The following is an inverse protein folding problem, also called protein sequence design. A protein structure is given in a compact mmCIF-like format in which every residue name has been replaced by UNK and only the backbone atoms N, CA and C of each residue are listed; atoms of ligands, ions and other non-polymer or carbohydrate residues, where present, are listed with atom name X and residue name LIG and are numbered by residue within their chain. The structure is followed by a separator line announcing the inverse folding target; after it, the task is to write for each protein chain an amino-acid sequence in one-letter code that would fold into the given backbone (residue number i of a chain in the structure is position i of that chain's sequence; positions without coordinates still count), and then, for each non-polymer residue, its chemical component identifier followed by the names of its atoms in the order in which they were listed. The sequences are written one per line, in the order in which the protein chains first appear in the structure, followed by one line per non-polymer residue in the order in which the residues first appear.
data_IF_869614155777
#
_entry.id   IF_869614155777
#
_cell.length_a   1.000
_cell.length_b   1.000
_cell.length_c   1.000
_cell.angle_alpha   90.00
_cell.angle_beta   90.00
_cell.angle_gamma   90.00
#
_symmetry.space_group_name_H-M   'P 1'
#
loop_
_entity.id
_entity.type
_entity.pdbx_description
1 polymer ?
#
# COMPACT_ATOMS: atom_id res chain seq x y z
N UNK A 1 17.05 -18.09 -4.54
CA UNK A 1 16.62 -16.97 -3.25
C UNK A 1 17.67 -17.24 -2.13
N UNK A 2 17.87 -15.41 -1.88
CA UNK A 2 18.70 -14.86 -1.52
C UNK A 2 18.90 -15.23 0.11
N UNK A 3 19.98 -15.57 0.87
CA UNK A 3 19.71 -15.70 2.47
C UNK A 3 20.29 -14.39 2.43
N UNK A 4 19.98 -13.33 3.01
CA UNK A 4 20.36 -11.70 3.44
C UNK A 4 20.30 -11.41 4.67
N UNK A 5 21.26 -10.56 5.51
CA UNK A 5 21.64 -10.84 7.03
C UNK A 5 20.31 -8.99 7.44
N UNK A 6 19.45 -9.17 8.17
CA UNK A 6 18.72 -7.96 8.25
C UNK A 6 18.69 -7.78 9.85
N UNK A 7 20.34 -6.97 10.20
CA UNK A 7 20.16 -6.77 11.50
C UNK A 7 20.45 -7.74 12.44
N UNK A 8 21.20 -8.64 11.92
CA UNK A 8 21.70 -10.15 12.68
C UNK A 8 20.95 -10.81 12.73
N UNK A 9 19.98 -10.94 12.05
CA UNK A 9 18.55 -12.28 11.78
C UNK A 9 18.95 -12.17 9.90
N UNK A 10 18.99 -13.81 9.46
CA UNK A 10 19.32 -14.45 7.71
C UNK A 10 17.37 -13.91 7.56
N UNK A 11 16.85 -13.90 6.60
CA UNK A 11 15.84 -14.07 6.16
C UNK A 11 16.44 -13.83 4.83
N UNK A 12 15.22 -14.80 4.15
CA UNK A 12 14.74 -15.23 2.80
C UNK A 12 14.49 -14.80 1.76
N UNK A 13 14.76 -13.65 0.78
CA UNK A 13 14.42 -13.00 -0.01
C UNK A 13 14.52 -13.14 -1.21
N UNK A 14 13.49 -12.96 -2.43
CA UNK A 14 14.00 -13.00 -3.81
C UNK A 14 14.56 -11.58 -4.38
N UNK A 15 15.69 -11.69 -5.19
CA UNK A 15 15.79 -10.56 -6.21
C UNK A 15 15.81 -10.65 -7.14
N UNK A 16 15.83 -9.55 -8.47
CA UNK A 16 15.22 -9.39 -9.73
C UNK A 16 16.75 -10.57 -10.64
N UNK A 17 17.63 -10.35 -10.15
CA UNK A 17 18.81 -11.45 -10.19
C UNK A 17 18.49 -12.76 -10.35
N UNK A 18 18.01 -13.02 -9.43
CA UNK A 18 17.42 -14.45 -8.88
C UNK A 18 16.48 -14.90 -9.76
N UNK A 19 15.33 -13.98 -9.92
CA UNK A 19 14.46 -14.48 -10.36
C UNK A 19 13.52 -13.23 -11.73
N UNK A 20 14.85 -13.20 -12.82
CA UNK A 20 14.61 -12.18 -13.66
C UNK A 20 13.53 -12.14 -14.80
N UNK A 21 12.81 -11.03 -15.11
CA UNK A 21 11.71 -10.49 -15.76
C UNK A 21 11.48 -11.26 -16.76
N UNK A 22 12.21 -11.96 -17.81
CA UNK A 22 12.03 -13.45 -18.82
C UNK A 22 11.50 -14.54 -18.15
N UNK A 23 12.41 -15.15 -17.18
CA UNK A 23 11.59 -16.05 -16.24
C UNK A 23 10.33 -15.94 -15.78
N UNK A 24 9.57 -14.66 -15.25
CA UNK A 24 8.43 -14.54 -14.52
C UNK A 24 7.13 -14.18 -16.24
N UNK A 25 7.96 -14.07 -17.75
CA UNK A 25 7.52 -14.15 -18.91
C UNK A 25 6.90 -15.50 -19.13
N UNK A 26 8.15 -16.13 -18.89
CA UNK A 26 7.91 -17.66 -19.17
C UNK A 26 6.99 -18.34 -18.48
N UNK A 27 6.98 -18.10 -16.93
CA UNK A 27 5.73 -18.47 -15.89
C UNK A 27 4.89 -18.25 -16.02
N UNK A 28 4.19 -17.01 -16.91
CA UNK A 28 3.11 -16.97 -17.13
C UNK A 28 2.29 -16.76 -18.42
N UNK A 29 3.41 -17.15 -19.30
CA UNK A 29 2.87 -17.24 -21.14
C UNK A 29 1.49 -17.53 -20.88
N UNK A 30 1.35 -18.34 -20.71
CA UNK A 30 0.08 -18.97 -20.92
C UNK A 30 -1.07 -18.15 -19.87
N UNK A 31 -1.46 -17.75 -18.70
CA UNK A 31 -1.79 -16.90 -18.03
C UNK A 31 -2.69 -15.73 -18.51
N UNK A 32 -4.27 -15.79 -18.29
CA UNK A 32 -4.43 -14.41 -18.61
C UNK A 32 -5.19 -13.96 -16.97
N UNK A 33 -4.03 -12.61 -16.99
CA UNK A 33 -4.00 -11.84 -15.60
C UNK A 33 -5.76 -11.32 -15.96
N UNK A 34 -6.15 -11.41 -14.54
CA UNK A 34 -7.63 -10.11 -14.69
C UNK A 34 -7.06 -9.20 -13.73
N UNK A 35 -7.03 -8.18 -13.44
CA UNK A 35 -7.22 -6.92 -12.99
C UNK A 35 -8.59 -6.36 -12.11
N UNK A 36 -8.89 -7.01 -10.73
CA UNK A 36 -10.29 -6.73 -10.26
C UNK A 36 -10.48 -5.39 -9.71
N UNK A 37 -11.02 -4.27 -10.32
CA UNK A 37 -10.65 -2.80 -9.34
C UNK A 37 -9.66 -2.43 -10.11
N UNK A 38 -10.06 -0.78 -10.38
CA UNK A 38 -8.99 0.01 -10.89
C UNK A 38 -8.96 1.40 -9.85
N UNK A 39 -8.97 1.34 -8.30
CA UNK A 39 -9.07 2.05 -7.85
C UNK A 39 -7.35 2.62 -7.38
N UNK A 40 -6.81 2.16 -6.55
CA UNK A 40 -5.24 2.93 -5.76
C UNK A 40 -4.20 1.95 -6.20
N UNK A 41 -4.65 0.46 -6.14
CA UNK A 41 -3.65 -0.57 -6.75
C UNK A 41 -3.77 -1.04 -8.35
N UNK A 42 -5.08 -0.84 -8.79
CA UNK A 42 -5.72 -1.53 -10.08
C UNK A 42 -4.71 -0.78 -10.86
N UNK A 43 -4.59 0.62 -11.14
CA UNK A 43 -3.57 1.34 -12.30
C UNK A 43 -2.04 0.59 -12.31
N UNK A 44 -1.53 1.15 -11.07
CA UNK A 44 -0.39 0.75 -10.72
C UNK A 44 0.17 -0.87 -11.37
N UNK A 45 -0.50 -1.46 -10.87
CA UNK A 45 -0.10 -3.07 -10.93
C UNK A 45 -0.46 -3.51 -12.35
N UNK A 46 -2.07 -3.31 -12.94
CA UNK A 46 -2.07 -3.97 -14.60
C UNK A 46 -1.34 -3.13 -15.46
N UNK A 47 -0.98 -1.50 -15.49
CA UNK A 47 0.21 -0.50 -15.99
C UNK A 47 1.58 -1.50 -16.26
N UNK A 48 2.36 -1.58 -14.91
CA UNK A 48 3.39 -1.94 -15.04
C UNK A 48 3.47 -3.61 -15.74
N UNK A 49 2.32 -4.26 -15.14
CA UNK A 49 2.07 -5.75 -15.79
C UNK A 49 1.98 -5.77 -17.42
N UNK A 50 1.24 -4.80 -17.85
CA UNK A 50 1.38 -4.67 -19.34
C UNK A 50 2.08 -4.25 -19.91
N UNK A 51 2.69 -2.97 -19.36
CA UNK A 51 4.12 -2.46 -19.79
C UNK A 51 5.49 -4.00 -19.75
N UNK A 52 5.21 -4.66 -18.85
CA UNK A 52 6.25 -6.01 -18.98
C UNK A 52 5.68 -6.87 -19.75
N UNK A 53 4.88 -6.74 -20.68
CA UNK A 53 4.58 -7.78 -21.75
C UNK A 53 3.32 -8.80 -21.33
N UNK A 54 2.77 -9.14 -20.36
CA UNK A 54 1.85 -9.49 -19.60
C UNK A 54 0.83 -10.01 -20.49
N UNK A 55 -0.25 -10.88 -20.77
CA UNK A 55 -1.70 -11.11 -20.71
C UNK A 55 -2.42 -10.22 -19.80
N UNK A 56 -2.63 -9.39 -19.85
CA UNK A 56 -3.46 -8.43 -18.58
C UNK A 56 -4.70 -7.85 -19.20
N UNK A 57 -5.94 -8.34 -18.52
CA UNK A 57 -7.45 -7.66 -18.88
C UNK A 57 -7.68 -6.89 -17.33
N UNK A 58 -8.53 -5.96 -17.51
CA UNK A 58 -9.17 -5.06 -15.91
C UNK A 58 -10.53 -5.33 -16.09
N UNK A 59 -11.32 -5.83 -14.94
CA UNK A 59 -12.63 -6.01 -15.03
C UNK A 59 -12.80 -5.10 -14.31
N UNK A 60 -13.98 -3.99 -14.60
CA UNK A 60 -14.12 -2.88 -13.61
C UNK A 60 -15.51 -2.59 -14.24
N UNK A 61 -16.63 -2.19 -12.98
CA UNK A 61 -17.85 -1.63 -13.18
C UNK A 61 -18.15 -0.12 -13.85
N UNK A 62 -18.65 0.19 -14.48
CA UNK A 62 -18.79 1.49 -15.45
C UNK A 62 -19.14 2.53 -14.07
N UNK A 63 -17.98 3.55 -14.42
CA UNK A 63 -17.89 4.73 -13.49
C UNK A 63 -16.88 5.88 -13.93
N UNK A 64 -16.74 6.23 -12.52
CA UNK A 64 -15.29 7.34 -12.76
C UNK A 64 -14.06 6.26 -13.18
N UNK A 65 -14.10 5.63 -12.70
CA UNK A 65 -12.75 4.34 -12.25
C UNK A 65 -12.83 3.79 -13.66
N UNK A 66 -13.76 3.35 -14.29
CA UNK A 66 -14.14 2.56 -15.55
C UNK A 66 -13.80 3.81 -16.78
N UNK A 67 -13.89 5.01 -16.76
CA UNK A 67 -13.74 5.87 -18.07
C UNK A 67 -12.05 6.75 -17.27
N UNK A 68 -11.36 6.36 -16.31
CA UNK A 68 -10.03 6.42 -15.99
C UNK A 68 -9.30 5.17 -16.85
N UNK A 69 -9.71 3.67 -16.73
CA UNK A 69 -9.28 3.05 -17.59
C UNK A 69 -8.90 3.39 -18.66
N UNK A 70 -10.13 3.56 -19.29
CA UNK A 70 -9.96 4.03 -20.71
C UNK A 70 -9.58 4.85 -21.53
N UNK A 71 -9.50 5.90 -20.48
CA UNK A 71 -8.28 6.84 -20.48
C UNK A 71 -6.93 6.21 -20.55
N UNK A 72 -6.16 5.32 -19.84
CA UNK A 72 -5.11 5.00 -19.57
C UNK A 72 -4.82 3.84 -20.65
N UNK A 73 -5.73 3.53 -21.75
CA UNK A 73 -5.61 2.87 -22.89
C UNK A 73 -6.10 1.40 -22.74
N UNK A 74 -6.87 0.85 -21.64
CA UNK A 74 -8.37 -0.48 -21.84
C UNK A 74 -8.79 -0.33 -22.76
N UNK A 75 -9.22 -0.87 -23.55
CA UNK A 75 -10.36 -1.41 -24.25
C UNK A 75 -11.50 -1.84 -24.03
N UNK A 76 -12.69 -1.15 -23.53
CA UNK A 76 -14.07 -2.19 -23.50
C UNK A 76 -13.96 -2.84 -25.07
N UNK A 77 -14.41 -4.49 -23.79
CA UNK A 77 -14.64 -5.59 -24.53
C UNK A 77 -13.36 -6.02 -25.67
N UNK A 78 -12.51 -5.81 -25.21
CA UNK A 78 -11.31 -6.38 -25.75
C UNK A 78 -10.06 -6.53 -24.98
N UNK A 79 -9.63 -5.27 -24.05
CA UNK A 79 -9.21 -5.77 -22.46
C UNK A 79 -9.79 -4.95 -20.90
N UNK A 80 -10.78 -4.39 -21.43
CA UNK A 80 -11.74 -3.71 -19.92
C UNK A 80 -12.96 -4.31 -20.62
N UNK A 81 -13.32 -5.09 -19.16
CA UNK A 81 -14.90 -5.77 -18.90
C UNK A 81 -15.84 -5.43 -17.83
N UNK A 82 -16.48 -5.67 -17.76
CA UNK A 82 -17.36 -5.95 -16.95
C UNK A 82 -16.67 -7.09 -15.56
N UNK A 83 -16.89 -6.85 -14.27
CA UNK A 83 -16.04 -7.80 -13.33
C UNK A 83 -16.62 -9.41 -13.38
N UNK A 84 -17.70 -9.65 -13.83
CA UNK A 84 -17.67 -11.30 -13.87
C UNK A 84 -17.17 -11.71 -15.41
N UNK A 85 -17.41 -10.99 -16.09
CA UNK A 85 -16.95 -11.53 -17.66
C UNK A 85 -14.96 -11.46 -17.07
N UNK A 86 -14.82 -10.64 -17.09
CA UNK A 86 -13.10 -10.35 -16.71
C UNK A 86 -12.85 -11.50 -15.61
N UNK A 87 -13.23 -11.85 -14.60
CA UNK A 87 -13.11 -13.22 -13.58
C UNK A 87 -13.56 -14.33 -14.61
N UNK A 88 -14.32 -14.37 -15.39
CA UNK A 88 -14.39 -16.15 -16.19
C UNK A 88 -13.68 -15.65 -17.35
N UNK A 89 -12.67 -15.19 -17.73
CA UNK A 89 -11.50 -15.27 -19.10
C UNK A 89 -10.16 -15.35 -17.84
N UNK A 90 -10.43 -14.96 -17.04
CA UNK A 90 -9.10 -14.91 -16.20
C UNK A 90 -8.54 -16.66 -15.96
N UNK A 91 -7.18 -17.12 -15.92
CA UNK A 91 -6.67 -17.98 -15.36
C UNK A 91 -6.04 -17.21 -13.67
N UNK A 92 -5.54 -16.26 -13.24
CA UNK A 92 -5.30 -15.41 -12.48
C UNK A 92 -6.02 -14.24 -12.12
N UNK A 93 -6.54 -14.14 -10.73
CA UNK A 93 -8.20 -13.03 -10.51
C UNK A 93 -7.26 -12.55 -9.43
N UNK A 94 -7.02 -11.03 -9.93
CA UNK A 94 -6.25 -10.18 -8.82
C UNK A 94 -7.20 -9.28 -8.60
N UNK A 95 -7.39 -9.40 -7.35
CA UNK A 95 -8.69 -8.92 -6.69
C UNK A 95 -7.63 -7.52 -5.44
N UNK A 96 -8.02 -6.37 -6.74
CA UNK A 96 -7.44 -4.79 -6.23
C UNK A 96 -8.38 -4.05 -5.88
N UNK A 97 -9.98 -4.82 -5.50
CA UNK A 97 -10.91 -4.01 -4.60
C UNK A 97 -10.61 -3.51 -3.11
N UNK A 98 -10.95 -2.15 -2.64
CA UNK A 98 -11.25 -2.10 -1.40
C UNK A 98 -11.66 -3.19 -0.51
N UNK A 99 -11.49 -3.12 0.34
CA UNK A 99 -11.95 -4.36 1.28
C UNK A 99 -13.47 -4.34 1.34
N UNK A 100 -14.50 -3.03 1.68
CA UNK A 100 -15.50 -3.29 1.64
C UNK A 100 -16.50 -3.57 0.37
N UNK A 101 -15.11 -3.59 -0.79
CA UNK A 101 -15.59 -3.60 -1.95
C UNK A 101 -15.37 -4.99 -2.17
N UNK A 102 -14.63 -5.81 -1.81
CA UNK A 102 -13.96 -7.44 -2.07
C UNK A 102 -15.52 -7.91 -1.65
N UNK A 103 -16.43 -7.62 -0.32
CA UNK A 103 -17.29 -8.25 0.43
C UNK A 103 -18.46 -8.13 -0.39
N UNK A 104 -18.83 -6.81 -1.12
CA UNK A 104 -19.88 -6.76 -2.07
C UNK A 104 -20.04 -7.33 -3.35
N UNK A 105 -18.86 -7.94 -4.03
CA UNK A 105 -18.44 -8.46 -5.14
C UNK A 105 -18.16 -10.08 -5.04
N UNK A 106 -17.91 -10.22 -4.15
CA UNK A 106 -17.44 -11.82 -3.67
C UNK A 106 -18.58 -12.64 -3.79
N UNK A 107 -20.00 -12.29 -4.09
CA UNK A 107 -20.82 -13.69 -4.61
C UNK A 107 -20.35 -13.46 -6.17
N UNK A 108 -20.10 -12.60 -6.78
CA UNK A 108 -19.83 -12.31 -8.55
C UNK A 108 -18.53 -12.73 -8.59
N UNK A 109 -17.27 -12.72 -8.19
CA UNK A 109 -16.26 -13.10 -8.33
C UNK A 109 -16.07 -14.74 -7.79
N UNK A 110 -16.71 -15.12 -6.31
CA UNK A 110 -16.52 -16.63 -5.92
C UNK A 110 -16.86 -17.60 -7.29
N UNK A 111 -18.07 -17.59 -7.64
CA UNK A 111 -18.59 -18.22 -8.89
C UNK A 111 -17.10 -18.55 -10.03
N UNK A 112 -16.83 -17.68 -10.28
CA UNK A 112 -15.97 -17.53 -11.19
C UNK A 112 -14.62 -18.66 -11.19
N UNK A 113 -13.73 -18.58 -9.93
CA UNK A 113 -13.09 -18.85 -9.59
C UNK A 113 -13.30 -20.92 -9.58
N UNK A 114 -12.78 -21.16 -10.68
CA UNK A 114 -12.58 -22.77 -10.92
C UNK A 114 -11.64 -23.29 -10.40
N UNK A 115 -11.24 -24.51 -10.63
CA UNK A 115 -10.18 -25.16 -10.55
C UNK A 115 -9.35 -24.93 -11.21
N UNK A 116 -8.00 -25.06 -10.75
CA UNK A 116 -6.80 -24.59 -10.50
C UNK A 116 -6.98 -22.57 -11.14
N UNK A 117 -7.39 -22.12 -10.78
CA UNK A 117 -7.08 -20.72 -11.29
C UNK A 117 -6.56 -20.17 -9.82
N UNK A 118 -5.86 -19.02 -10.25
CA UNK A 118 -5.35 -18.15 -8.76
C UNK A 118 -5.98 -17.11 -8.81
N UNK A 119 -6.20 -16.92 -7.51
CA UNK A 119 -6.80 -16.01 -6.44
C UNK A 119 -5.96 -14.81 -5.62
N UNK A 120 -5.36 -13.60 -6.49
CA UNK A 120 -4.67 -12.88 -6.03
C UNK A 120 -4.82 -11.72 -5.04
N UNK A 121 -4.03 -11.13 -4.16
CA UNK A 121 -4.59 -10.03 -3.04
C UNK A 121 -2.97 -9.12 -2.92
N UNK A 122 -3.30 -7.99 -2.90
CA UNK A 122 -2.54 -6.90 -2.28
C UNK A 122 -2.59 -6.67 -0.94
N UNK A 123 -3.34 -7.13 -0.23
CA UNK A 123 -3.52 -6.95 1.18
C UNK A 123 -4.31 -8.37 2.00
N UNK A 124 -3.20 -8.33 3.07
CA UNK A 124 -4.16 -10.00 3.46
C UNK A 124 -5.59 -9.42 4.43
N UNK A 125 -5.84 -8.47 4.33
CA UNK A 125 -7.17 -8.09 5.28
C UNK A 125 -8.61 -8.96 5.02
N UNK A 126 -8.29 -9.40 3.59
CA UNK A 126 -10.04 -10.29 3.41
C UNK A 126 -9.72 -11.74 3.85
N UNK A 127 -8.93 -12.15 3.93
CA UNK A 127 -8.53 -13.25 3.82
C UNK A 127 -8.42 -13.86 5.56
N UNK A 128 -7.31 -13.00 6.04
CA UNK A 128 -7.30 -13.02 7.70
C UNK A 128 -8.47 -12.71 8.52
N UNK A 129 -9.32 -11.93 7.74
CA UNK A 129 -10.77 -11.88 8.51
C UNK A 129 -11.81 -12.73 7.68
N UNK A 130 -11.92 -13.51 7.41
CA UNK A 130 -12.73 -14.15 6.47
C UNK A 130 -13.60 -14.29 7.29
N UNK A 131 -14.15 -14.83 8.80
CA UNK A 131 -15.11 -14.70 9.78
C UNK A 131 -16.11 -13.29 9.36
N UNK A 132 -15.56 -12.01 9.20
CA UNK A 132 -15.93 -11.05 9.14
C UNK A 132 -16.31 -10.18 8.08
N UNK A 133 -15.63 -10.68 6.54
CA UNK A 133 -15.17 -10.26 5.25
C UNK A 133 -16.32 -11.31 4.81
N UNK A 134 -16.33 -12.39 5.00
CA UNK A 134 -16.99 -13.13 4.47
C UNK A 134 -16.37 -14.00 2.90
N UNK A 135 -15.40 -13.63 2.41
CA UNK A 135 -14.09 -14.11 2.01
C UNK A 135 -13.98 -15.08 2.06
N UNK A 136 -14.25 -16.14 1.60
CA UNK A 136 -14.01 -18.09 1.84
C UNK A 136 -13.68 -18.32 0.72
N UNK A 137 -12.19 -18.61 0.08
CA UNK A 137 -12.12 -18.88 -1.46
C UNK A 137 -12.63 -20.74 -1.31
N UNK A 138 -13.10 -21.23 -2.68
CA UNK A 138 -12.67 -22.66 -2.95
C UNK A 138 -11.82 -23.25 -3.21
N UNK A 139 -11.83 -24.60 -2.26
CA UNK A 139 -10.43 -25.30 -1.88
C UNK A 139 -10.11 -25.96 -3.16
N UNK A 140 -10.23 -25.57 -4.24
CA UNK A 140 -9.52 -26.55 -5.59
C UNK A 140 -8.82 -24.87 -6.45
N UNK A 141 -8.71 -23.79 -5.46
CA UNK A 141 -7.49 -22.62 -6.20
C UNK A 141 -6.12 -22.30 -5.47
N UNK A 142 -5.30 -22.11 -6.21
CA UNK A 142 -4.72 -20.98 -5.62
C UNK A 142 -4.89 -19.54 -4.84
N UNK A 143 -4.88 -19.32 -4.01
CA UNK A 143 -4.59 -18.41 -3.25
C UNK A 143 -3.01 -17.58 -2.63
N UNK A 144 -2.96 -16.45 -3.18
CA UNK A 144 -1.61 -15.80 -3.31
C UNK A 144 -1.76 -14.03 -2.95
N UNK A 145 -0.72 -13.95 -2.48
CA UNK A 145 -0.45 -12.45 -2.30
C UNK A 145 0.81 -11.70 -2.80
N UNK A 146 0.81 -10.31 -3.31
CA UNK A 146 2.15 -9.94 -3.46
C UNK A 146 1.50 -8.52 -2.82
N UNK A 147 2.44 -8.10 -1.97
CA UNK A 147 1.48 -6.65 -1.25
C UNK A 147 2.98 -5.63 -1.25
N UNK A 148 2.82 -4.66 -2.37
CA UNK A 148 3.65 -3.30 -2.46
C UNK A 148 3.41 -2.87 -1.19
N UNK A 149 4.97 -2.45 -0.67
CA UNK A 149 5.07 -1.33 0.76
C UNK A 149 4.81 -0.24 -0.09
N UNK A 150 3.80 0.51 -0.38
CA UNK A 150 3.63 1.80 -0.98
C UNK A 150 2.11 2.11 -1.45
N UNK A 151 2.27 3.18 -2.15
CA UNK A 151 0.81 3.39 -3.01
C UNK A 151 0.54 2.87 -4.20
N UNK A 152 -0.24 2.42 -4.92
CA UNK A 152 -0.23 1.99 -6.25
C UNK A 152 -0.12 3.26 -7.43
N UNK A 153 -0.11 4.73 -6.69
CA UNK A 153 0.78 5.41 -7.82
C UNK A 153 2.25 5.45 -7.40
N UNK A 154 2.66 5.52 -6.24
CA UNK A 154 4.17 5.22 -6.19
C UNK A 154 5.01 4.31 -6.91
N UNK A 155 4.35 2.89 -7.14
CA UNK A 155 4.38 1.56 -7.63
C UNK A 155 4.64 2.02 -9.02
N UNK A 156 4.08 2.42 -9.59
CA UNK A 156 3.84 3.19 -10.80
C UNK A 156 4.93 4.51 -11.18
N UNK A 157 5.11 5.12 -10.21
CA UNK A 157 5.95 6.37 -10.38
C UNK A 157 7.48 5.35 -10.57
N UNK A 158 7.94 4.58 -9.76
CA UNK A 158 9.34 4.09 -9.46
C UNK A 158 9.34 3.03 -10.51
N UNK A 159 8.29 2.43 -11.39
CA UNK A 159 8.61 1.72 -12.05
C UNK A 159 8.71 2.79 -13.42
N UNK A 160 8.32 3.22 -13.61
CA UNK A 160 8.87 4.35 -14.90
C UNK A 160 10.57 5.00 -14.63
N UNK A 161 10.32 5.33 -13.44
CA UNK A 161 11.95 5.86 -12.85
C UNK A 161 13.04 4.34 -12.90
N UNK A 162 12.61 3.01 -13.65
CA UNK A 162 13.61 1.94 -13.01
C UNK A 162 13.62 1.51 -12.06
N UNK A 163 13.25 1.93 -10.95
CA UNK A 163 13.28 1.39 -9.21
C UNK A 163 12.31 0.51 -9.38
N UNK A 164 12.03 -0.02 -7.90
CA UNK A 164 10.79 -0.62 -7.76
C UNK A 164 10.29 -0.35 -5.96
N UNK A 165 9.69 -0.92 -5.36
CA UNK A 165 8.83 -0.95 -3.74
C UNK A 165 9.15 -1.87 -3.68
N UNK A 166 9.34 -2.63 -2.79
CA UNK A 166 10.17 -3.38 -2.00
C UNK A 166 8.55 -4.16 -1.55
N UNK A 167 8.33 -5.35 -1.67
CA UNK A 167 6.74 -5.91 -1.36
C UNK A 167 6.90 -7.09 -0.76
N UNK A 168 6.12 -7.34 0.15
CA UNK A 168 5.94 -9.04 0.58
C UNK A 168 5.24 -9.89 0.02
N UNK A 169 5.44 -10.95 0.34
CA UNK A 169 4.59 -12.54 -0.60
C UNK A 169 4.36 -13.39 0.49
N UNK A 170 2.87 -13.37 -0.08
CA UNK A 170 2.68 -15.41 0.90
C UNK A 170 1.61 -15.86 -0.18
N UNK A 171 1.60 -16.87 -0.02
CA UNK A 171 1.28 -18.24 -0.50
C UNK A 171 -0.10 -18.79 0.88
N UNK A 172 -1.22 -18.92 0.68
CA UNK A 172 -2.43 -19.09 1.06
C UNK A 172 -2.91 -20.81 1.40
N UNK A 173 -3.03 -20.68 0.11
CA UNK A 173 -3.59 -22.53 -0.33
C UNK A 173 -2.57 -22.43 -1.81
N UNK A 174 -2.22 -23.43 -1.78
CA UNK A 174 -0.95 -24.35 -3.30
C UNK A 174 -1.88 -25.29 -3.57
N UNK A 175 -3.19 -25.39 -4.94
CA UNK A 175 -2.99 -26.82 -5.31
C UNK A 175 -3.24 -27.02 -6.33
N UNK A 176 -2.26 -26.03 -7.05
CA UNK A 176 -1.62 -26.42 -8.23
C UNK A 176 0.01 -26.76 -8.24
N UNK A 177 0.65 -26.36 -7.12
CA UNK A 177 2.15 -26.90 -6.90
C UNK A 177 2.67 -25.70 -7.60
N UNK A 178 2.25 -24.54 -8.00
CA UNK A 178 2.16 -23.27 -9.05
C UNK A 178 2.53 -22.36 -7.99
N UNK A 179 1.82 -21.80 -7.18
CA UNK A 179 1.61 -20.92 -6.36
C UNK A 179 2.91 -20.28 -6.12
N UNK A 180 3.53 -21.05 -6.09
CA UNK A 180 4.96 -20.16 -5.52
C UNK A 180 5.82 -19.15 -6.82
N UNK A 181 5.91 -19.95 -7.84
CA UNK A 181 6.47 -19.49 -9.29
C UNK A 181 5.06 -18.24 -9.84
N UNK A 182 3.62 -18.58 -9.29
CA UNK A 182 2.72 -17.66 -10.13
C UNK A 182 3.38 -15.91 -9.26
N UNK A 183 3.45 -16.14 -8.06
CA UNK A 183 3.42 -15.52 -6.80
C UNK A 183 4.81 -14.48 -7.27
N UNK A 184 5.79 -15.03 -7.41
CA UNK A 184 7.32 -14.42 -7.64
C UNK A 184 7.10 -13.69 -9.21
N UNK A 185 6.89 -14.59 -9.99
CA UNK A 185 6.29 -13.68 -11.02
C UNK A 185 5.87 -12.58 -11.11
N UNK A 186 4.47 -12.59 -10.52
CA UNK A 186 3.84 -11.42 -10.69
C UNK A 186 4.30 -10.07 -9.71
N UNK A 187 5.26 -10.51 -8.56
CA UNK A 187 6.07 -9.77 -8.30
C UNK A 187 6.70 -9.04 -8.55
N UNK A 188 7.34 -9.55 -9.41
CA UNK A 188 8.49 -9.32 -10.68
C UNK A 188 7.46 -8.44 -11.49
N UNK A 189 6.59 -9.19 -12.52
CA UNK A 189 5.97 -8.40 -13.00
C UNK A 189 5.35 -7.08 -12.55
N UNK A 190 4.66 -6.51 -11.46
CA UNK A 190 4.54 -5.71 -11.05
C UNK A 190 5.74 -4.25 -11.21
N UNK A 191 6.68 -4.49 -10.79
CA UNK A 191 8.25 -4.06 -10.44
C UNK A 191 8.40 -3.69 -9.25
N UNK A 192 8.48 -5.21 -8.35
CA UNK A 192 9.03 -5.31 -6.77
C UNK A 192 10.23 -4.69 -7.09
N UNK A 193 10.92 -4.05 -5.99
CA UNK A 193 12.38 -4.00 -5.74
C UNK A 193 12.98 -5.42 -5.83
N UNK A 194 12.46 -6.17 -4.35
CA UNK A 194 12.61 -7.12 -3.70
C UNK A 194 11.51 -7.96 -3.13
N UNK A 195 11.39 -9.05 -2.70
CA UNK A 195 10.18 -9.78 -2.47
C UNK A 195 10.79 -10.79 -1.21
N UNK A 196 9.83 -10.64 -0.43
CA UNK A 196 10.49 -11.00 1.21
C UNK A 196 8.87 -11.83 1.15
N UNK A 197 9.10 -13.11 2.39
CA UNK A 197 8.40 -14.19 2.57
C UNK A 197 7.44 -13.27 3.89
N UNK A 198 6.15 -13.80 3.89
CA UNK A 198 5.51 -13.43 4.84
C UNK A 198 4.34 -14.35 5.04
N UNK A 199 3.10 -14.24 5.62
CA UNK A 199 1.79 -14.42 5.99
C UNK A 199 0.69 -13.46 5.14
N UNK A 200 -0.72 -13.87 5.06
CA UNK A 200 -1.78 -13.12 5.00
C UNK A 200 -1.89 -12.26 6.29
N UNK A 201 -2.05 -13.01 7.50
CA UNK A 201 -2.40 -12.50 8.96
C UNK A 201 -1.16 -11.53 9.64
N UNK A 202 0.35 -11.87 9.54
CA UNK A 202 1.38 -11.44 9.18
C UNK A 202 1.25 -9.76 8.52
N UNK A 203 1.04 -9.92 7.20
CA UNK A 203 1.00 -8.96 6.01
C UNK A 203 -0.32 -7.97 7.00
N UNK A 204 -1.37 -8.21 7.07
CA UNK A 204 -2.37 -7.52 7.47
C UNK A 204 -2.35 -7.21 8.53
N UNK A 205 -1.89 -7.67 9.95
CA UNK A 205 -1.06 -7.00 11.28
C UNK A 205 -0.38 -5.78 10.49
N UNK A 206 0.81 -6.10 10.15
CA UNK A 206 1.72 -4.91 10.01
C UNK A 206 1.37 -4.00 8.91
N UNK A 207 0.94 -4.25 8.32
CA UNK A 207 -0.18 -2.99 7.26
C UNK A 207 -1.09 -2.07 8.22
N UNK A 208 -1.93 -2.69 8.46
CA UNK A 208 -3.00 -1.64 9.68
C UNK A 208 -1.62 -1.08 10.56
N UNK A 209 -1.11 -1.84 11.55
CA UNK A 209 -0.14 -1.18 12.35
C UNK A 209 0.52 0.11 11.87
N UNK A 210 1.23 -0.17 10.69
CA UNK A 210 2.07 0.85 9.85
C UNK A 210 1.36 2.14 9.76
N UNK A 211 -0.14 1.99 8.60
CA UNK A 211 -0.80 3.30 8.57
C UNK A 211 -1.25 3.92 9.60
N UNK A 212 -1.90 2.92 10.54
CA UNK A 212 -2.36 4.10 11.89
C UNK A 212 -1.08 4.05 12.59
N UNK A 213 -0.22 3.75 12.61
CA UNK A 213 1.01 4.22 12.97
C UNK A 213 2.20 5.16 12.56
N UNK A 214 3.24 5.27 11.84
CA UNK A 214 4.41 5.78 12.03
C UNK A 214 4.09 6.45 10.33
N UNK A 215 3.34 5.34 9.49
CA UNK A 215 3.03 5.96 7.94
C UNK A 215 2.13 6.79 8.16
N UNK A 216 0.85 7.25 8.55
CA UNK A 216 -0.08 8.02 8.50
C UNK A 216 -0.45 8.78 9.96
N UNK A 217 -1.02 8.34 10.84
CA UNK A 217 -1.51 8.38 11.89
C UNK A 217 -1.03 8.64 12.86
N UNK A 218 0.40 8.48 13.40
CA UNK A 218 1.22 8.87 14.47
C UNK A 218 2.05 9.93 13.70
N UNK A 219 2.84 9.92 12.72
CA UNK A 219 3.27 11.50 11.88
C UNK A 219 2.32 12.53 11.92
N UNK A 220 1.08 12.14 11.33
CA UNK A 220 0.47 13.15 11.54
C UNK A 220 -0.25 13.75 13.01
N UNK A 221 -0.79 13.32 13.98
CA UNK A 221 -0.26 13.65 15.29
C UNK A 221 0.65 13.93 16.12
N UNK A 222 1.84 13.80 15.83
CA UNK A 222 3.01 14.39 15.83
C UNK A 222 3.26 15.67 15.28
N UNK A 223 2.72 15.70 14.27
CA UNK A 223 3.34 17.05 13.23
C UNK A 223 1.94 18.39 14.23
N UNK A 224 0.94 17.75 14.42
CA UNK A 224 -0.24 18.81 14.74
C UNK A 224 0.16 19.31 16.20
N UNK A 225 0.53 18.33 17.08
CA UNK A 225 0.91 18.52 18.33
C UNK A 225 2.00 19.26 18.71
N UNK A 226 2.83 18.97 18.01
CA UNK A 226 3.98 20.14 18.00
C UNK A 226 3.56 21.89 17.32
N UNK A 227 2.88 21.52 16.29
CA UNK A 227 2.49 23.00 15.58
C UNK A 227 1.44 23.81 16.98
N UNK A 228 0.44 23.62 16.75
CA UNK A 228 -0.22 23.30 18.03
C UNK A 228 0.47 24.22 19.90
N UNK A 229 1.26 23.38 20.31
CA UNK A 229 2.55 23.52 20.97
C UNK A 229 3.15 25.08 20.68
N UNK A 230 3.15 25.40 19.58
CA UNK A 230 4.38 26.70 19.01
C UNK A 230 3.15 27.61 19.05
N UNK A 231 1.94 27.02 18.62
CA UNK A 231 1.30 28.45 17.88
C UNK A 231 0.46 28.67 19.58
N UNK A 232 0.54 28.05 20.02
CA UNK A 232 0.47 28.28 21.69
C UNK A 232 0.99 29.54 22.39
N UNK A 233 2.39 29.39 22.19
CA UNK A 233 3.38 29.77 23.20
C UNK A 233 3.95 31.22 21.98
N UNK A 234 3.01 31.45 20.88
CA UNK A 234 2.88 32.63 20.36
C UNK A 234 3.59 32.58 18.86
N UNK A 235 4.48 31.28 18.14
CA UNK A 235 5.03 31.38 17.11
C UNK A 235 3.98 31.54 15.90
N UNK A 236 4.38 32.47 14.96
CA UNK A 236 3.59 32.56 13.90
C UNK A 236 3.07 31.54 13.32
N UNK A 237 1.66 31.26 12.16
CA UNK A 237 2.12 30.17 11.70
C UNK A 237 2.67 29.56 10.72
N UNK A 238 3.33 30.68 10.10
CA UNK A 238 4.42 30.24 8.80
C UNK A 238 5.58 29.53 9.83
N UNK A 239 6.03 30.01 11.25
CA UNK A 239 7.05 29.85 11.79
C UNK A 239 6.95 28.36 12.06
N UNK A 240 5.83 28.22 13.09
CA UNK A 240 5.40 27.16 13.60
C UNK A 240 5.31 25.80 12.17
N UNK A 241 4.88 26.35 11.31
CA UNK A 241 4.63 25.50 9.87
C UNK A 241 5.77 25.04 9.26
N UNK A 242 6.81 25.74 9.19
CA UNK A 242 8.15 25.64 8.77
C UNK A 242 9.79 24.53 10.06
N UNK A 243 8.98 24.84 10.88
CA UNK A 243 9.48 24.35 12.20
C UNK A 243 8.90 22.58 12.47
N UNK A 244 8.20 22.55 11.78
CA UNK A 244 7.38 21.33 11.82
C UNK A 244 6.84 20.51 11.13
N UNK A 245 6.77 21.05 9.90
CA UNK A 245 6.36 19.81 8.34
C UNK A 245 7.10 20.56 7.28
N UNK A 246 7.56 21.63 7.05
CA UNK A 246 8.40 21.66 5.56
C UNK A 246 9.81 21.82 5.73
N UNK A 247 10.74 21.65 6.70
CA UNK A 247 12.20 21.85 7.02
C UNK A 247 11.95 20.35 7.24
N UNK A 248 11.27 19.56 7.41
CA UNK A 248 11.27 17.96 8.09
C UNK A 248 10.86 17.40 6.57
N UNK A 249 9.97 17.58 5.61
CA UNK A 249 9.49 17.03 4.52
C UNK A 249 10.45 17.34 3.28
N UNK A 250 11.06 18.61 2.67
CA UNK A 250 11.58 19.53 2.13
C UNK A 250 13.29 19.03 2.23
N UNK A 251 14.03 19.13 3.18
CA UNK A 251 15.26 19.04 4.21
C UNK A 251 15.57 17.89 4.66
N UNK A 252 14.88 17.42 5.00
CA UNK A 252 15.47 16.41 6.71
C UNK A 252 15.15 14.86 5.97
N UNK A 253 13.94 15.12 5.24
CA UNK A 253 13.39 13.35 5.11
C UNK A 253 14.16 12.78 3.88
N UNK A 254 14.61 13.50 2.65
CA UNK A 254 15.32 13.28 1.52
C UNK A 254 16.79 12.63 2.34
N UNK A 255 16.91 12.86 3.08
CA UNK A 255 18.43 12.61 3.85
C UNK A 255 18.19 11.61 4.78
N UNK A 256 16.88 11.48 5.09
CA UNK A 256 16.53 10.21 6.15
C UNK A 256 16.66 8.86 4.98
N UNK A 257 15.97 9.48 3.66
CA UNK A 257 15.40 8.64 2.99
C UNK A 257 16.71 8.21 2.41
N UNK A 258 17.75 8.63 2.24
CA UNK A 258 19.12 8.31 1.12
C UNK A 258 19.73 7.18 2.32
N UNK A 259 20.19 7.03 3.43
CA UNK A 259 20.85 6.61 4.28
C UNK A 259 20.47 6.77 5.93
N UNK A 260 19.09 6.96 6.14
CA UNK A 260 18.52 6.45 7.50
C UNK A 260 19.16 7.82 8.57
N UNK A 261 18.79 7.82 9.39
CA UNK A 261 18.98 9.11 10.64
C UNK A 261 20.50 9.31 10.69
N UNK A 262 21.29 8.69 10.52
CA UNK A 262 22.82 8.80 10.73
C UNK A 262 22.93 9.84 9.63
N UNK A 263 22.89 9.88 8.49
CA UNK A 263 22.63 10.92 7.48
C UNK A 263 22.40 12.32 7.69
N UNK A 264 20.87 12.28 7.97
CA UNK A 264 20.25 13.65 8.75
C UNK A 264 20.67 13.67 9.68
N UNK A 265 21.50 12.90 10.78
CA UNK A 265 22.07 13.68 11.97
C UNK A 265 23.33 14.34 11.48
N UNK A 266 24.31 13.70 10.47
CA UNK A 266 25.84 13.85 10.04
C UNK A 266 25.28 15.88 9.46
N UNK A 267 24.50 16.01 9.04
CA UNK A 267 23.61 17.14 8.27
C UNK A 267 23.43 18.01 9.09
N UNK A 268 23.15 17.89 10.39
CA UNK A 268 22.99 19.12 11.28
C UNK A 268 23.68 19.37 12.40
N UNK A 269 23.74 20.75 12.98
CA UNK A 269 24.30 21.41 13.80
C UNK A 269 24.85 20.18 15.03
N UNK A 270 25.42 20.22 15.66
CA UNK A 270 25.74 19.69 16.74
C UNK A 270 24.99 19.81 18.02
N UNK A 271 24.44 21.17 18.27
CA UNK A 271 23.08 21.06 19.42
C UNK A 271 22.00 21.02 18.96
N UNK A 272 21.68 20.73 17.26
CA UNK A 272 20.26 19.75 16.75
C UNK A 272 20.24 18.03 17.14
N UNK A 273 22.07 17.71 16.62
CA UNK A 273 22.05 15.98 17.26
C UNK A 273 22.08 15.66 18.40
N UNK A 274 22.37 16.56 19.51
CA UNK A 274 22.44 16.54 21.20
C UNK A 274 21.00 16.43 21.28
N UNK A 275 20.01 17.66 21.14
CA UNK A 275 18.79 18.20 21.62
C UNK A 275 18.20 16.77 20.85
N UNK A 276 17.80 16.46 19.69
CA UNK A 276 17.28 15.08 19.42
C UNK A 276 17.54 13.69 19.88
N UNK A 277 19.17 13.88 20.29
CA UNK A 277 19.41 12.40 20.90
C UNK A 277 18.80 12.46 22.40
N UNK A 278 18.45 13.50 22.88
CA UNK A 278 18.23 13.78 24.45
C UNK A 278 16.83 13.51 24.11
N UNK A 279 15.80 13.87 23.40
CA UNK A 279 14.27 13.84 23.37
C UNK A 279 14.09 12.56 22.70
N UNK A 280 14.69 11.57 21.87
CA UNK A 280 14.18 10.45 21.31
C UNK A 280 14.01 9.78 22.89
N UNK A 281 14.06 9.61 23.44
CA UNK A 281 13.78 8.72 24.82
C UNK A 281 12.32 9.17 25.08
N UNK A 282 12.42 10.15 25.97
CA UNK A 282 10.95 10.90 26.27
C UNK A 282 9.98 10.74 24.89
N UNK A 283 10.19 10.87 24.04
CA UNK A 283 9.18 10.56 23.28
C UNK A 283 8.76 8.99 22.87
N UNK A 284 9.99 8.06 22.57
CA UNK A 284 9.89 6.39 22.43
C UNK A 284 8.69 6.17 23.72
N UNK A 285 9.11 6.87 24.72
CA UNK A 285 8.66 6.13 26.04
C UNK A 285 6.95 6.39 26.20
N UNK A 286 6.43 7.53 25.49
CA UNK A 286 5.43 8.32 25.34
C UNK A 286 4.78 7.74 24.38
N UNK A 287 5.19 6.77 23.41
CA UNK A 287 4.49 6.43 22.24
C UNK A 287 4.20 5.19 22.23
N UNK A 288 5.20 4.03 22.87
CA UNK A 288 5.38 3.26 22.53
C UNK A 288 4.08 2.02 23.60
N UNK A 289 3.68 2.58 24.62
CA UNK A 289 2.84 1.96 24.93
C UNK A 289 1.20 2.01 24.41
N UNK A 290 1.26 3.08 23.11
CA UNK A 290 -0.41 3.62 21.98
C UNK A 290 0.31 3.07 21.04
N UNK A 291 1.17 2.33 20.42
CA UNK A 291 1.92 1.70 19.68
C UNK A 291 0.97 -0.07 19.97
N UNK A 292 1.56 0.07 21.20
CA UNK A 292 1.28 -1.43 21.64
C UNK A 292 -0.35 -1.69 21.86
N UNK A 293 -1.11 -0.55 22.31
CA UNK A 293 -2.80 -0.58 22.44
C UNK A 293 -3.05 -0.75 20.91
N UNK A 294 -2.68 -0.16 19.92
CA UNK A 294 -2.72 0.11 18.43
C UNK A 294 -2.54 -1.71 18.09
N UNK A 295 -1.61 -2.17 18.09
CA UNK A 295 -1.38 -3.48 17.50
C UNK A 295 -2.08 -4.65 18.14
N UNK A 296 -2.14 -4.18 19.51
CA UNK A 296 -3.31 -5.39 20.20
C UNK A 296 -4.61 -5.27 19.85
N UNK A 297 -5.36 -3.93 19.53
CA UNK A 297 -6.44 -3.41 19.09
C UNK A 297 -6.49 -4.52 17.19
N UNK A 298 -5.11 -3.93 16.16
CA UNK A 298 -5.13 -4.94 15.23
C UNK A 298 -5.44 -5.87 15.38
N UNK A 299 -4.47 -7.28 15.72
CA UNK A 299 -4.32 -8.22 16.15
C UNK A 299 -5.73 -8.93 16.27
N UNK A 300 -6.27 -8.28 17.33
CA UNK A 300 -7.89 -8.43 17.72
C UNK A 300 -8.85 -8.81 16.61
N UNK A 301 -8.43 -8.27 15.52
CA UNK A 301 -9.21 -7.47 14.50
C UNK A 301 -10.45 -6.60 14.74
N UNK A 302 -9.70 -5.80 16.05
CA UNK A 302 -10.93 -4.94 16.43
C UNK A 302 -10.83 -3.70 15.19
N UNK A 303 -9.96 -2.80 14.73
CA UNK A 303 -9.44 -2.73 13.87
C UNK A 303 -9.90 -2.73 12.26
N UNK A 304 -10.41 -3.81 12.40
CA UNK A 304 -10.76 -4.66 10.91
C UNK A 304 -12.02 -4.34 10.72
N UNK A 305 -13.02 -4.66 12.11
CA UNK A 305 -14.69 -4.49 12.38
C UNK A 305 -14.60 -2.74 12.20
N UNK A 306 -13.68 -1.69 12.87
CA UNK A 306 -14.21 -0.32 12.52
C UNK A 306 -14.14 0.10 11.25
N UNK A 307 -13.12 -0.90 10.74
CA UNK A 307 -13.08 -0.39 9.00
C UNK A 307 -14.05 -0.96 8.15
N UNK A 308 -14.70 -1.65 8.26
CA UNK A 308 -15.69 -2.56 7.65
C UNK A 308 -16.86 -2.02 8.22
N UNK A 309 -17.53 -1.47 9.58
CA UNK A 309 -18.40 -0.87 10.10
C UNK A 309 -18.50 0.55 9.24
N UNK A 310 -17.84 1.34 9.06
CA UNK A 310 -17.48 2.54 8.58
C UNK A 310 -17.71 2.44 6.76
N UNK A 311 -17.02 1.54 6.59
CA UNK A 311 -16.61 1.60 4.79
C UNK A 311 -18.04 0.85 4.37
N UNK A 312 -18.38 0.22 5.26
CA UNK A 312 -20.31 -0.63 4.85
C UNK A 312 -21.14 0.33 4.46
N UNK A 313 -21.04 1.70 4.83
CA UNK A 313 -22.44 2.34 4.92
C UNK A 313 -22.32 3.38 3.39
N UNK A 314 -23.71 3.39 3.54
CA UNK A 314 -24.04 4.17 2.57
C UNK A 314 -23.63 5.20 1.95
N UNK A 315 -22.95 6.72 3.17
CA UNK A 315 -22.87 7.38 3.04
C UNK A 315 -21.07 7.78 3.78
N UNK A 316 -20.71 6.61 3.79
CA UNK A 316 -18.92 6.66 4.11
C UNK A 316 -18.21 7.58 3.20
N UNK A 317 -18.16 7.12 1.98
CA UNK A 317 -17.49 8.34 0.65
C UNK A 317 -17.64 10.12 1.50
N UNK A 318 -18.93 10.49 1.53
CA UNK A 318 -19.38 12.13 2.56
C UNK A 318 -18.38 12.11 3.77
N UNK A 319 -19.18 11.16 4.86
CA UNK A 319 -18.15 11.33 5.39
C UNK A 319 -17.23 11.81 5.81
N UNK A 320 -16.03 10.27 4.67
CA UNK A 320 -14.82 10.51 4.67
C UNK A 320 -14.25 11.78 4.26
N UNK A 321 -15.12 12.33 3.02
CA UNK A 321 -14.69 13.97 2.38
C UNK A 321 -14.68 14.86 3.12
N UNK A 322 -15.63 14.57 4.18
CA UNK A 322 -16.49 16.03 5.51
C UNK A 322 -15.00 15.88 6.40
N UNK A 323 -14.48 14.84 6.95
CA UNK A 323 -13.08 14.62 7.73
C UNK A 323 -12.47 15.00 6.88
N UNK A 324 -12.00 15.16 6.04
CA UNK A 324 -10.36 14.96 4.96
C UNK A 324 -11.09 16.85 4.67
N UNK A 325 -12.00 17.45 4.48
CA UNK A 325 -12.19 18.66 3.77
C UNK A 325 -11.89 19.46 5.68
N UNK A 326 -12.37 18.76 6.56
CA UNK A 326 -11.67 19.76 7.73
C UNK A 326 -10.18 19.68 8.07
N UNK A 327 -9.43 18.67 8.02
CA UNK A 327 -7.68 18.67 7.73
C UNK A 327 -7.88 19.93 7.02
N UNK A 328 -8.57 19.90 6.09
CA UNK A 328 -7.66 20.89 4.56
C UNK A 328 -7.99 22.28 4.86
N UNK A 329 -8.87 22.32 6.07
CA UNK A 329 -9.88 23.95 5.93
C UNK A 329 -8.67 24.19 7.58
N UNK A 330 -7.94 23.18 8.43
CA UNK A 330 -7.12 23.53 9.32
C UNK A 330 -5.92 24.54 9.22
N UNK A 331 -5.92 25.18 10.40
CA UNK A 331 -4.96 26.66 10.36
C UNK A 331 -3.71 25.77 9.86
N UNK A 332 -2.78 25.01 10.37
CA UNK A 332 -2.05 24.15 9.53
C UNK A 332 -1.81 23.77 8.49
N UNK A 333 -2.49 23.09 7.81
CA UNK A 333 -2.69 22.51 6.34
C UNK A 333 -3.29 23.63 5.22
N UNK A 334 -4.12 24.71 5.73
CA UNK A 334 -4.09 26.42 5.20
C UNK A 334 -2.52 27.14 5.13
N UNK A 335 -2.06 26.93 6.68
CA UNK A 335 -0.18 27.52 5.80
C UNK A 335 0.34 27.17 5.36
N UNK A 336 0.10 25.46 5.03
CA UNK A 336 0.95 24.62 4.39
C UNK A 336 0.54 25.01 2.84
N UNK A 337 -0.51 25.56 2.09
CA UNK A 337 -1.18 26.18 0.80
C UNK A 337 -0.31 27.59 1.00
N UNK A 338 0.12 28.41 1.40
CA UNK A 338 0.86 29.48 1.35
C UNK A 338 2.08 29.05 1.06
N UNK A 339 2.95 28.58 2.51
CA UNK A 339 4.46 28.46 2.39
C UNK A 339 4.55 27.39 0.76
N UNK A 340 4.07 26.33 -0.19
CA UNK A 340 4.69 25.71 -0.86
C UNK A 340 4.36 27.05 -1.84
N UNK A 341 3.32 27.34 -2.31
CA UNK A 341 3.22 28.65 -2.91
C UNK A 341 3.93 29.61 -3.24
N UNK A 342 5.08 29.76 -2.06
CA UNK A 342 6.18 31.01 -1.94
C UNK A 342 7.52 29.92 -2.56
N UNK A 343 7.57 28.79 -2.60
CA UNK A 343 8.44 28.14 -3.34
C UNK A 343 8.97 28.26 -4.73
N UNK A 344 10.18 28.92 -4.76
CA UNK A 344 10.93 29.15 -6.58
C UNK A 344 10.28 28.63 -7.38
N UNK A 345 10.38 27.04 -7.13
CA UNK A 345 9.86 26.05 -7.99
C UNK A 345 8.01 26.17 -8.57
N UNK A 346 7.76 26.68 -7.48
CA UNK A 346 6.25 26.93 -7.69
C UNK A 346 5.47 28.49 -8.20
N UNK A 347 6.48 29.14 -9.02
CA UNK A 347 6.69 30.72 -9.21
C UNK A 347 6.63 30.73 -10.50
#
# INVERSE_FOLDING_TARGET
MAQLNFGGVTETVVIRDEFPLEKAREVLKDETIAVIGYGVQGPGQSLNLRDNGFNVIVGQRPGKTYEKAVADGWVPGETLFGIEEACQKATIVMCLLSDAAVMSVWPTIKPCLTQGKALYFSHGFAITWSDRTGVVPPADIDVIMVAPKGSGTSLRTMFLEGRGLNSSYAIYQDVTGKAYERTIALGIGIGSGYLFETTFQREATSDLTGERGSLMGAIQGLLLAQYEVLRENGHSPSEAFNETVEELTQSLMPLFAKNGMDLMYANCSTTAQRGALDWMTPFHDAIKPVVEKLYHSVKTGNEAQISIDSNSKPDYREKLEEELKALRESEMWQTAVTVRKLRPENN
#
